data_IF_315062711631
#
_entry.id   IF_315062711631
#
_cell.length_a   1.000
_cell.length_b   1.000
_cell.length_c   1.000
_cell.angle_alpha   90.00
_cell.angle_beta   90.00
_cell.angle_gamma   90.00
#
_symmetry.space_group_name_H-M   'P 1'
#
loop_
_entity.id
_entity.type
_entity.pdbx_description
1 polymer ?
#
# COMPACT_ATOMS: atom_id res chain seq x y z
N UNK A 1 -22.29 -24.23 -23.23
CA UNK A 1 -21.34 -23.45 -23.93
C UNK A 1 -21.74 -21.80 -23.58
N UNK A 2 -20.80 -21.46 -22.76
CA UNK A 2 -21.05 -20.23 -22.51
C UNK A 2 -20.65 -19.33 -23.73
N UNK A 3 -22.14 -18.16 -23.59
CA UNK A 3 -21.29 -17.61 -25.11
C UNK A 3 -20.70 -16.47 -24.38
N UNK A 4 -19.41 -15.56 -25.41
CA UNK A 4 -18.19 -15.36 -25.37
C UNK A 4 -18.76 -14.11 -24.63
N UNK A 5 -18.28 -13.06 -24.18
CA UNK A 5 -18.29 -11.83 -23.67
C UNK A 5 -18.11 -10.82 -24.90
N UNK A 6 -19.18 -9.82 -25.04
CA UNK A 6 -19.12 -8.62 -26.23
C UNK A 6 -17.80 -8.12 -25.84
N UNK A 7 -17.68 -8.07 -27.55
CA UNK A 7 -15.79 -7.15 -27.70
C UNK A 7 -15.30 -5.96 -26.76
N UNK A 8 -17.07 -4.97 -26.22
CA UNK A 8 -16.60 -3.75 -25.75
C UNK A 8 -15.69 -4.90 -24.37
N UNK A 9 -16.67 -5.65 -23.14
CA UNK A 9 -15.76 -5.98 -22.43
C UNK A 9 -14.68 -6.40 -22.23
N UNK A 10 -14.23 -6.66 -23.22
CA UNK A 10 -13.07 -7.79 -23.31
C UNK A 10 -11.71 -6.02 -23.36
N UNK A 11 -12.27 -5.05 -24.70
CA UNK A 11 -11.24 -3.96 -24.48
C UNK A 11 -11.35 -3.26 -22.77
N UNK A 12 -13.05 -2.91 -22.29
CA UNK A 12 -13.00 -2.15 -21.30
C UNK A 12 -11.96 -3.02 -19.85
N UNK A 13 -11.59 -4.26 -20.12
CA UNK A 13 -11.00 -5.28 -19.11
C UNK A 13 -9.42 -4.82 -19.41
N UNK A 14 -9.49 -4.92 -20.76
CA UNK A 14 -7.89 -4.60 -21.14
C UNK A 14 -7.24 -3.18 -20.75
N UNK A 15 -8.27 -2.20 -20.57
CA UNK A 15 -7.72 -0.72 -20.07
C UNK A 15 -7.95 -1.20 -18.61
N UNK A 16 -8.43 -2.16 -17.89
CA UNK A 16 -8.47 -1.87 -16.19
C UNK A 16 -7.05 -2.42 -16.13
N UNK A 17 -6.70 -4.30 -16.56
CA UNK A 17 -5.28 -4.26 -16.79
C UNK A 17 -4.21 -3.13 -16.51
N UNK A 18 -4.09 -2.29 -17.81
CA UNK A 18 -2.84 -1.89 -17.86
C UNK A 18 -2.97 -0.74 -16.17
N UNK A 19 -4.21 -0.44 -16.12
CA UNK A 19 -4.45 0.47 -14.59
C UNK A 19 -3.72 -0.43 -13.69
N UNK A 20 -3.95 -1.46 -13.31
CA UNK A 20 -3.49 -2.13 -12.53
C UNK A 20 -2.39 -2.64 -12.48
N UNK A 21 -1.65 -2.89 -13.60
CA UNK A 21 -0.28 -2.72 -13.32
C UNK A 21 0.44 -1.09 -13.27
N UNK A 22 0.04 -0.59 -13.54
CA UNK A 22 0.91 1.24 -13.31
C UNK A 22 0.35 1.25 -12.27
N UNK A 23 -0.56 0.74 -11.17
CA UNK A 23 -1.03 0.92 -9.52
C UNK A 23 -0.06 0.61 -8.89
N UNK A 24 0.22 -1.25 -9.21
CA UNK A 24 1.29 -1.59 -8.82
C UNK A 24 2.46 -1.24 -9.13
N UNK A 25 3.22 -0.75 -9.82
CA UNK A 25 4.55 -0.26 -10.10
C UNK A 25 4.57 1.05 -9.48
N UNK A 26 3.51 2.08 -9.65
CA UNK A 26 3.45 3.15 -8.66
C UNK A 26 3.46 2.38 -6.81
N UNK A 27 2.75 1.79 -6.43
CA UNK A 27 2.71 1.17 -5.04
C UNK A 27 4.19 0.27 -4.66
N UNK A 28 5.06 -0.24 -5.69
CA UNK A 28 6.30 -0.77 -5.47
C UNK A 28 7.22 0.58 -5.00
N UNK A 29 7.10 1.47 -6.05
CA UNK A 29 8.37 2.53 -5.59
C UNK A 29 7.67 3.38 -4.62
N UNK A 30 6.35 3.34 -4.27
CA UNK A 30 6.10 4.09 -2.64
C UNK A 30 6.62 3.32 -1.68
N UNK A 31 6.31 2.35 -1.93
CA UNK A 31 7.22 0.94 -0.78
C UNK A 31 8.74 1.55 -0.28
N UNK A 32 9.50 1.65 -1.68
CA UNK A 32 10.79 1.36 -1.91
C UNK A 32 10.87 2.86 -0.77
N UNK A 33 10.31 4.07 -1.02
CA UNK A 33 10.66 5.49 -0.40
C UNK A 33 10.14 5.12 1.21
N UNK A 34 9.09 4.81 1.49
CA UNK A 34 8.94 4.12 2.76
C UNK A 34 9.88 3.50 3.77
N UNK A 35 10.44 2.21 2.91
CA UNK A 35 11.45 1.39 3.48
C UNK A 35 12.70 2.23 4.09
N UNK A 36 12.75 3.26 3.00
CA UNK A 36 14.23 4.12 3.35
C UNK A 36 13.50 4.95 4.63
N UNK A 37 12.50 5.51 4.71
CA UNK A 37 11.68 6.36 5.97
C UNK A 37 11.94 5.30 7.17
N UNK A 38 11.65 3.96 6.82
CA UNK A 38 11.72 3.18 8.11
C UNK A 38 13.56 2.89 8.50
N UNK A 39 14.05 2.69 7.62
CA UNK A 39 15.44 2.70 7.85
C UNK A 39 15.87 3.77 8.65
N UNK A 40 15.47 4.75 8.10
CA UNK A 40 16.18 6.16 8.78
C UNK A 40 15.55 6.63 10.14
N UNK A 41 14.40 6.44 10.34
CA UNK A 41 13.58 6.03 11.84
C UNK A 41 14.47 5.42 12.68
N UNK A 42 14.52 4.24 12.53
CA UNK A 42 15.18 2.95 13.11
C UNK A 42 16.65 3.34 13.21
N UNK A 43 17.33 4.09 12.18
CA UNK A 43 18.50 4.83 12.56
C UNK A 43 18.49 6.27 14.07
N UNK A 44 17.43 6.71 13.98
CA UNK A 44 17.42 7.85 14.42
C UNK A 44 16.75 7.84 16.23
N UNK A 45 16.05 6.38 16.22
CA UNK A 45 15.42 6.28 17.32
C UNK A 45 13.83 6.68 17.25
N UNK A 46 13.59 7.17 16.25
CA UNK A 46 12.01 7.86 15.66
C UNK A 46 10.94 6.25 15.63
N UNK A 47 10.06 6.84 16.01
CA UNK A 47 8.78 5.90 15.99
C UNK A 47 8.68 5.54 14.94
N UNK A 48 8.00 3.96 14.45
CA UNK A 48 7.18 3.74 13.45
C UNK A 48 5.81 4.72 12.69
N UNK A 49 5.10 4.46 13.96
CA UNK A 49 3.93 5.42 13.53
C UNK A 49 4.22 6.97 14.27
N UNK A 50 3.58 7.69 13.01
CA UNK A 50 3.66 9.34 13.87
C UNK A 50 2.22 9.95 13.16
N UNK A 51 0.97 9.71 14.11
CA UNK A 51 -0.69 10.09 14.26
C UNK A 51 -0.21 11.40 13.23
N UNK A 52 0.30 12.61 13.57
CA UNK A 52 0.61 13.52 13.35
C UNK A 52 0.24 13.25 11.70
N UNK A 53 1.46 13.21 11.07
CA UNK A 53 1.77 12.82 9.65
C UNK A 53 0.64 11.74 9.19
N UNK A 54 0.42 10.90 9.79
CA UNK A 54 -0.83 9.93 9.21
C UNK A 54 -2.21 10.85 9.01
N UNK A 55 -2.72 11.63 9.86
CA UNK A 55 -3.97 12.76 9.69
C UNK A 55 -3.45 13.77 8.78
N UNK A 56 -2.37 14.47 8.50
CA UNK A 56 -1.81 14.96 7.32
C UNK A 56 -2.57 14.22 5.72
N UNK A 57 -1.76 12.77 5.52
CA UNK A 57 -1.98 12.27 4.88
C UNK A 57 -3.25 11.78 4.27
N UNK A 58 -3.88 11.49 5.27
CA UNK A 58 -5.92 11.69 5.09
C UNK A 58 -6.25 12.34 4.71
N UNK A 59 -6.02 13.75 5.24
CA UNK A 59 -6.28 14.91 4.85
C UNK A 59 -6.55 15.60 3.37
N UNK A 60 -5.17 15.49 2.89
CA UNK A 60 -4.45 15.54 1.60
C UNK A 60 -5.35 14.42 0.51
N UNK A 61 -5.33 12.86 1.11
CA UNK A 61 -5.80 12.43 -0.08
C UNK A 61 -7.76 12.11 -0.18
N UNK A 62 -8.00 12.62 0.80
CA UNK A 62 -9.52 13.08 1.33
C UNK A 62 -9.16 14.15 -0.38
N UNK A 63 -9.09 15.23 -0.18
CA UNK A 63 -8.80 16.06 -1.03
C UNK A 63 -8.66 15.34 -2.65
N UNK A 64 -7.49 14.95 -2.87
CA UNK A 64 -7.60 14.45 -4.26
C UNK A 64 -8.57 13.54 -4.41
N UNK A 65 -8.72 13.01 -3.76
CA UNK A 65 -10.23 11.79 -4.53
C UNK A 65 -11.65 13.02 -4.91
N UNK A 66 -11.66 13.80 -3.91
CA UNK A 66 -13.00 14.62 -4.50
C UNK A 66 -12.35 15.26 -5.12
N UNK A 67 -11.14 15.94 -5.93
CA UNK A 67 -10.96 16.05 -7.28
C UNK A 67 -10.48 15.12 -8.40
N UNK A 68 -10.69 13.89 -8.03
CA UNK A 68 -10.70 13.26 -9.15
C UNK A 68 -12.40 12.02 -9.54
N UNK A 69 -13.35 12.82 -8.82
CA UNK A 69 -14.69 12.30 -8.32
C UNK A 69 -14.35 10.85 -7.96
N UNK A 70 -13.68 10.23 -7.46
CA UNK A 70 -13.27 9.28 -6.03
C UNK A 70 -13.60 9.55 -4.67
N UNK A 71 -15.11 8.64 -4.61
CA UNK A 71 -15.26 8.77 -2.87
C UNK A 71 -13.72 8.09 -2.26
N UNK A 72 -14.30 9.52 -1.26
CA UNK A 72 -13.43 10.14 -0.28
C UNK A 72 -13.26 8.72 0.84
N UNK A 73 -14.64 8.40 1.34
CA UNK A 73 -14.15 7.61 1.97
C UNK A 73 -13.55 6.07 1.51
N UNK A 74 -14.03 5.38 0.45
CA UNK A 74 -12.79 5.00 -0.10
C UNK A 74 -11.46 4.93 -0.08
N UNK A 75 -10.99 5.85 -0.49
CA UNK A 75 -9.54 6.69 -0.54
C UNK A 75 -9.11 6.28 0.75
N UNK A 76 -9.96 7.25 1.92
CA UNK A 76 -9.55 6.74 3.53
C UNK A 76 -8.97 5.64 3.79
N UNK A 77 -10.13 4.67 3.49
CA UNK A 77 -10.00 2.67 3.67
C UNK A 77 -8.75 2.27 2.73
N UNK A 78 -8.38 2.59 1.71
CA UNK A 78 -7.58 1.99 0.89
C UNK A 78 -6.02 2.45 2.00
N UNK A 79 -5.79 3.96 1.62
CA UNK A 79 -4.91 4.67 2.52
C UNK A 79 -4.55 3.98 3.95
N UNK A 80 -5.39 3.76 4.39
CA UNK A 80 -5.15 3.14 6.17
C UNK A 80 -4.59 1.96 6.15
N UNK A 81 -5.32 0.91 4.77
CA UNK A 81 -4.52 -0.42 4.85
C UNK A 81 -3.32 -0.28 4.11
N UNK A 82 -2.51 0.87 3.30
CA UNK A 82 -1.58 0.90 3.40
C UNK A 82 -0.37 1.50 4.31
N UNK A 83 -0.86 2.37 4.85
CA UNK A 83 -0.09 3.26 6.30
C UNK A 83 0.05 1.75 7.16
N UNK A 84 -0.94 1.17 7.53
CA UNK A 84 -1.11 -0.43 8.77
C UNK A 84 0.41 -1.13 7.97
N UNK A 85 0.32 -1.59 6.61
CA UNK A 85 1.64 -2.01 5.89
C UNK A 85 2.71 -1.77 5.98
N UNK A 86 2.85 -0.56 6.07
CA UNK A 86 4.08 0.23 5.78
C UNK A 86 4.52 0.30 7.66
N UNK A 87 3.92 0.68 8.86
CA UNK A 87 4.08 0.62 9.80
C UNK A 87 4.35 -0.61 10.38
N UNK A 88 4.00 -1.54 9.70
CA UNK A 88 4.29 -3.51 9.69
C UNK A 88 6.14 -3.50 9.26
N UNK A 89 6.01 -2.76 8.50
CA UNK A 89 7.56 -2.87 7.54
C UNK A 89 8.71 -2.16 8.54
N UNK A 90 7.85 -0.41 9.29
CA UNK A 90 9.09 -0.04 10.14
C UNK A 90 9.31 -0.79 11.45
N UNK A 91 7.99 -1.73 11.63
CA UNK A 91 9.08 -2.16 13.16
C UNK A 91 9.85 -3.66 12.72
N UNK A 92 9.07 -3.78 11.81
CA UNK A 92 9.96 -5.40 11.43
C UNK A 92 11.93 -4.53 11.17
N UNK A 93 11.92 -3.59 10.31
CA UNK A 93 13.16 -3.09 10.26
C UNK A 93 13.43 -2.42 11.69
N UNK A 94 13.17 -2.01 12.50
CA UNK A 94 13.36 -1.65 13.92
C UNK A 94 14.04 -2.40 14.67
N UNK A 95 13.54 -3.68 15.37
CA UNK A 95 13.62 -5.16 15.22
C UNK A 95 14.44 -6.11 14.81
N UNK A 96 15.16 -5.62 13.53
CA UNK A 96 16.73 -5.92 12.98
C UNK A 96 16.12 -7.23 12.80
N UNK A 97 17.57 -7.83 11.90
CA UNK A 97 17.16 -9.88 11.50
C UNK A 97 16.97 -10.77 12.11
N UNK A 98 16.74 -10.13 13.99
CA UNK A 98 16.33 -11.88 14.61
C UNK A 98 14.99 -11.81 14.85
N UNK A 99 14.29 -10.41 14.51
CA UNK A 99 12.62 -10.23 14.57
C UNK A 99 11.88 -11.57 13.34
N UNK A 100 12.73 -12.11 12.88
CA UNK A 100 11.98 -13.18 11.73
C UNK A 100 12.69 -14.90 12.04
N UNK A 101 12.13 -15.38 12.81
CA UNK A 101 12.25 -16.39 13.29
C UNK A 101 10.92 -17.59 12.36
N UNK A 102 11.50 -17.96 11.40
CA UNK A 102 10.59 -18.49 10.64
C UNK A 102 10.31 -20.11 10.78
N UNK A 103 8.63 -20.14 11.50
CA UNK A 103 8.00 -21.13 12.02
C UNK A 103 7.58 -21.41 10.30
N UNK A 104 8.19 -22.00 9.76
CA UNK A 104 8.10 -22.65 8.30
C UNK A 104 8.91 -24.12 9.20
N UNK A 105 8.15 -24.87 9.57
CA UNK A 105 8.87 -26.63 9.93
C UNK A 105 7.34 -27.10 8.96
N UNK A 106 8.01 -27.92 7.65
CA UNK A 106 6.76 -29.06 7.59
C UNK A 106 6.47 -30.04 8.25
N UNK A 107 5.37 -30.45 9.26
CA UNK A 107 5.09 -31.31 9.68
C UNK A 107 5.09 -32.98 8.26
N UNK A 108 6.00 -33.75 9.19
CA UNK A 108 6.16 -34.98 8.39
C UNK A 108 4.87 -36.11 8.03
#
# INVERSE_FOLDING_TARGET
MTTPPPPELARLRGSIDNIDAALIHLLAERFKATQQVGVLKARLGLPASDPGREAQQVARLRDLAHQADLDPVFAEKFLAFIVEEVIRHHEAIAAGPDGQRPDDQPAG
#
